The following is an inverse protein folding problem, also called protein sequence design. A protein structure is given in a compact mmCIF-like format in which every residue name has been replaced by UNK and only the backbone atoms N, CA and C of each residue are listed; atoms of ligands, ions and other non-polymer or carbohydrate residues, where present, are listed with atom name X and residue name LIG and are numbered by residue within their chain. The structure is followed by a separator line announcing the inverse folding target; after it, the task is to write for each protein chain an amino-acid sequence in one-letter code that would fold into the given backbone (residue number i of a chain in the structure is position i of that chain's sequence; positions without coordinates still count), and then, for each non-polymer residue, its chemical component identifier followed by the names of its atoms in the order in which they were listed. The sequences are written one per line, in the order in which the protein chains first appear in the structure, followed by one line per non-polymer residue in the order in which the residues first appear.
data_IF_592335133297
#
_entry.id   IF_592335133297
#
_cell.length_a   1.000
_cell.length_b   1.000
_cell.length_c   1.000
_cell.angle_alpha   90.00
_cell.angle_beta   90.00
_cell.angle_gamma   90.00
#
_symmetry.space_group_name_H-M   'P 1'
#
loop_
_entity.id
_entity.type
_entity.pdbx_description
1 polymer ?
#
# COMPACT_ATOMS: atom_id res chain seq x y z
N UNK A 1 -2.23 13.50 -3.45
CA UNK A 1 -3.59 13.29 -3.10
C UNK A 1 -3.49 12.06 -1.90
N UNK A 2 -2.71 10.94 -2.02
CA UNK A 2 -2.64 9.73 -0.88
C UNK A 2 -2.37 10.59 0.10
N UNK A 3 -0.90 10.96 -0.13
CA UNK A 3 -0.36 11.33 1.49
C UNK A 3 -1.23 12.38 2.32
N UNK A 4 -1.96 13.33 1.38
CA UNK A 4 -2.72 14.13 1.82
C UNK A 4 -3.96 13.29 2.85
N UNK A 5 -4.84 12.56 2.38
CA UNK A 5 -5.76 11.52 3.02
C UNK A 5 -5.18 10.68 4.10
N UNK A 6 -4.22 10.26 3.71
CA UNK A 6 -3.32 9.00 4.83
C UNK A 6 -2.78 9.56 5.71
N UNK A 7 -2.16 10.86 5.41
CA UNK A 7 -1.60 11.85 6.67
C UNK A 7 -2.46 12.04 7.45
N UNK A 8 -3.42 12.67 7.20
CA UNK A 8 -4.67 12.93 8.17
C UNK A 8 -5.23 12.18 9.06
N UNK A 9 -4.76 10.74 8.86
CA UNK A 9 -5.53 9.44 9.66
C UNK A 9 -4.38 9.28 10.28
N UNK A 10 -3.03 8.83 10.17
CA UNK A 10 -2.00 9.17 10.81
C UNK A 10 -2.11 10.30 11.90
N UNK A 11 -1.79 11.51 11.52
CA UNK A 11 -1.76 12.99 12.32
C UNK A 11 -2.80 13.03 13.36
N UNK A 12 -3.77 12.64 12.97
CA UNK A 12 -5.28 12.84 14.06
C UNK A 12 -4.85 11.46 14.91
N UNK A 13 -4.67 10.68 14.96
CA UNK A 13 -4.27 9.48 15.82
C UNK A 13 -3.04 10.05 16.79
N UNK A 14 -1.76 10.33 16.47
CA UNK A 14 -0.73 11.02 16.96
C UNK A 14 -1.34 12.17 18.11
N UNK A 15 -2.05 13.16 17.76
CA UNK A 15 -2.53 14.76 17.68
C UNK A 15 -3.39 13.81 19.08
N UNK A 16 -4.68 13.21 18.39
CA UNK A 16 -5.00 12.75 19.77
C UNK A 16 -4.42 12.19 21.19
N UNK A 17 -3.35 11.09 20.82
CA UNK A 17 -2.61 10.92 22.41
C UNK A 17 -2.32 11.98 22.54
N UNK A 18 -1.52 13.14 22.11
CA UNK A 18 -0.68 14.45 22.71
C UNK A 18 -1.65 15.40 23.27
N UNK A 19 -3.00 14.96 22.99
CA UNK A 19 -4.88 16.28 23.60
C UNK A 19 -4.29 14.92 24.59
N UNK A 20 -5.22 13.66 24.83
CA UNK A 20 -5.46 13.04 25.68
C UNK A 20 -3.87 12.90 26.65
N UNK A 21 -2.84 12.72 26.32
CA UNK A 21 -1.91 12.88 27.82
C UNK A 21 -1.09 14.10 28.22
N UNK A 22 -2.40 15.83 27.71
CA UNK A 22 -2.42 16.71 28.27
C UNK A 22 -1.03 17.74 27.66
N UNK A 23 -0.41 16.96 26.20
CA UNK A 23 0.95 17.59 26.01
C UNK A 23 0.60 18.82 24.89
N UNK A 24 -0.79 18.85 24.47
CA UNK A 24 -1.55 20.22 23.60
C UNK A 24 -3.06 20.09 23.69
N UNK A 25 -3.61 21.33 23.56
CA UNK A 25 -4.79 21.81 23.78
C UNK A 25 -5.82 21.43 23.12
N UNK A 26 -6.64 21.46 24.04
CA UNK A 26 -8.06 20.81 22.88
C UNK A 26 -8.45 21.94 21.79
N UNK A 27 -8.87 21.15 20.50
CA UNK A 27 -8.99 21.97 19.20
C UNK A 27 -7.42 22.46 18.89
N UNK A 28 -6.76 22.31 18.87
CA UNK A 28 -5.25 22.51 18.08
C UNK A 28 -5.15 21.87 17.27
N UNK A 29 -4.80 22.35 16.15
CA UNK A 29 -4.73 21.49 14.75
C UNK A 29 -2.96 20.33 14.96
N UNK A 30 -2.91 19.46 14.14
CA UNK A 30 -1.49 18.81 14.19
C UNK A 30 -0.18 19.46 14.44
N UNK A 31 0.76 19.28 15.14
CA UNK A 31 1.72 20.10 15.23
C UNK A 31 2.44 19.75 14.42
N UNK A 32 3.51 20.52 13.73
CA UNK A 32 4.18 20.65 12.32
C UNK A 32 5.11 19.67 12.02
N UNK A 33 5.77 19.37 13.94
CA UNK A 33 6.35 17.83 13.49
C UNK A 33 6.11 16.52 13.35
N UNK A 34 4.23 16.41 13.68
CA UNK A 34 3.68 15.35 13.39
C UNK A 34 3.56 15.29 12.02
N UNK A 35 3.40 16.39 11.42
CA UNK A 35 3.11 16.61 9.69
C UNK A 35 4.35 15.63 9.12
N UNK A 36 5.51 16.94 9.27
CA UNK A 36 6.81 16.13 9.13
C UNK A 36 7.10 14.49 9.51
N UNK A 37 6.62 13.92 10.28
CA UNK A 37 6.96 12.35 10.82
C UNK A 37 6.02 11.73 10.00
N UNK A 38 5.34 12.18 9.58
CA UNK A 38 4.18 11.53 9.36
C UNK A 38 4.30 11.30 7.54
N UNK A 39 4.47 12.63 7.27
CA UNK A 39 5.03 12.62 5.98
C UNK A 39 5.98 11.80 5.27
N UNK A 40 7.38 12.12 6.20
CA UNK A 40 8.74 10.92 6.00
C UNK A 40 8.20 9.79 5.96
N UNK A 41 7.40 9.05 7.29
CA UNK A 41 7.35 7.98 7.51
C UNK A 41 6.16 7.18 6.17
N UNK A 42 5.17 7.73 5.19
CA UNK A 42 4.46 7.70 4.16
C UNK A 42 5.45 7.72 3.38
N UNK A 43 6.37 8.86 2.79
CA UNK A 43 7.49 8.92 1.50
C UNK A 43 8.27 7.80 1.78
N UNK A 44 8.94 6.99 3.06
CA UNK A 44 9.84 6.22 3.12
C UNK A 44 9.29 5.22 2.98
N UNK A 45 8.17 4.50 3.69
CA UNK A 45 7.02 3.58 3.08
C UNK A 45 6.96 3.19 1.84
N UNK A 46 6.91 4.49 0.88
CA UNK A 46 6.21 3.91 -0.18
C UNK A 46 7.13 4.34 -1.56
N UNK A 47 8.84 4.57 -0.77
CA UNK A 47 9.88 4.25 -1.67
C UNK A 47 10.39 3.13 -1.55
N UNK A 48 10.57 2.19 -0.29
CA UNK A 48 10.99 1.10 0.43
C UNK A 48 10.00 0.38 -0.14
N UNK A 49 8.60 0.21 -1.03
CA UNK A 49 8.13 -0.87 -0.57
C UNK A 49 6.66 -1.00 -2.09
N UNK A 50 6.23 -1.64 -1.92
CA UNK A 50 4.67 -1.77 -2.67
C UNK A 50 4.61 -2.73 -3.65
N UNK A 51 5.72 -3.03 -3.90
CA UNK A 51 5.74 -4.16 -5.89
C UNK A 51 4.64 -5.17 -5.52
N UNK A 52 4.51 -5.96 -4.68
CA UNK A 52 3.43 -6.95 -5.08
C UNK A 52 2.18 -6.26 -4.70
N UNK A 53 1.37 -5.35 -4.50
CA UNK A 53 0.27 -4.31 -4.61
C UNK A 53 0.59 -4.03 -5.95
N UNK A 54 1.48 -2.93 -6.27
CA UNK A 54 1.37 -2.84 -8.07
C UNK A 54 1.13 -3.67 -8.75
N UNK A 55 2.41 -5.08 -8.62
CA UNK A 55 1.62 -5.97 -9.91
C UNK A 55 0.43 -6.70 -9.56
N UNK A 56 -0.52 -6.86 -8.21
CA UNK A 56 -2.09 -7.41 -8.23
C UNK A 56 -2.67 -6.50 -8.66
N UNK A 57 -2.54 -4.56 -9.18
CA UNK A 57 -3.19 -3.84 -9.29
C UNK A 57 -3.16 -3.37 -10.83
N UNK A 58 -1.82 -3.63 -11.16
CA UNK A 58 -1.69 -3.57 -12.72
C UNK A 58 -1.96 -4.68 -13.90
N UNK A 59 -1.78 -5.67 -13.41
CA UNK A 59 -1.58 -6.92 -13.50
C UNK A 59 -2.98 -8.09 -13.42
N UNK A 60 -3.42 -7.82 -12.10
CA UNK A 60 -3.79 -8.86 -11.55
C UNK A 60 -5.25 -8.31 -11.39
N UNK A 61 -5.65 -7.29 -11.73
CA UNK A 61 -7.43 -6.99 -11.59
C UNK A 61 -7.99 -6.77 -12.92
N UNK A 62 -7.27 -5.59 -13.84
CA UNK A 62 -7.63 -5.34 -14.83
C UNK A 62 -6.48 -5.29 -16.23
N UNK A 63 -6.30 -5.51 -17.58
CA UNK A 63 -5.46 -5.24 -18.17
C UNK A 63 -5.93 -3.40 -18.83
N UNK A 64 -4.69 -2.70 -18.43
CA UNK A 64 -4.44 -1.16 -18.23
C UNK A 64 -3.23 -1.28 -19.47
N UNK A 65 -4.36 -0.06 -20.40
CA UNK A 65 -2.99 1.09 -21.41
C UNK A 65 -2.68 2.24 -20.49
N UNK A 66 -1.29 2.72 -21.23
CA UNK A 66 -0.89 3.99 -20.51
C UNK A 66 -2.00 4.70 -20.83
N UNK A 67 -2.72 5.28 -21.57
CA UNK A 67 -4.38 5.77 -21.09
C UNK A 67 -5.28 5.67 -20.34
N UNK A 68 -5.52 4.16 -20.17
CA UNK A 68 -5.92 3.82 -18.69
C UNK A 68 -5.61 4.54 -17.41
N UNK A 69 -4.38 3.71 -17.60
CA UNK A 69 -3.69 4.70 -16.30
C UNK A 69 -4.03 5.92 -16.07
N UNK A 70 -3.66 6.97 -16.69
CA UNK A 70 -3.37 8.17 -16.76
C UNK A 70 -4.95 8.47 -16.58
N UNK A 71 -5.87 8.20 -16.97
CA UNK A 71 -7.63 8.75 -16.64
C UNK A 71 -8.05 7.84 -15.14
N UNK A 72 -7.36 6.60 -14.41
CA UNK A 72 -7.32 6.29 -13.66
C UNK A 72 -6.82 7.10 -12.04
N UNK A 73 -5.42 7.49 -12.37
CA UNK A 73 -4.95 8.30 -11.83
C UNK A 73 -5.31 9.03 -11.60
N UNK A 74 -5.79 10.14 -12.53
CA UNK A 74 -6.83 11.29 -12.55
C UNK A 74 -8.03 10.97 -11.65
N UNK A 75 -9.14 10.33 -11.39
CA UNK A 75 -10.07 9.73 -11.20
C UNK A 75 -9.86 9.91 -10.13
N UNK A 76 -8.93 9.31 -9.93
CA UNK A 76 -8.19 8.76 -7.91
C UNK A 76 -8.02 9.75 -7.41
N UNK A 77 -6.85 10.74 -8.12
CA UNK A 77 -6.43 12.14 -7.18
C UNK A 77 -7.93 12.87 -7.10
N UNK A 78 -8.48 13.38 -8.45
CA UNK A 78 -9.63 14.02 -8.00
C UNK A 78 -10.15 13.80 -6.85
N UNK A 79 -11.13 12.38 -6.83
CA UNK A 79 -11.98 12.03 -5.67
C UNK A 79 -11.10 12.33 -4.53
N UNK A 80 -10.14 11.49 -4.11
CA UNK A 80 -9.17 11.41 -2.99
C UNK A 80 -8.79 13.37 -2.25
N UNK A 81 -8.94 13.97 -3.41
CA UNK A 81 -8.60 15.45 -2.87
C UNK A 81 -9.86 15.94 -2.70
N UNK A 82 -11.06 15.49 -3.45
CA UNK A 82 -12.21 15.78 -2.97
C UNK A 82 -12.63 15.78 -1.63
N UNK A 83 -12.78 14.76 -1.28
CA UNK A 83 -12.96 14.53 -0.01
C UNK A 83 -11.98 14.71 0.93
N UNK A 84 -10.79 15.15 0.32
CA UNK A 84 -10.11 15.65 1.66
C UNK A 84 -10.05 16.89 2.15
N UNK A 85 -10.61 17.15 1.33
CA UNK A 85 -10.72 18.57 1.11
C UNK A 85 -12.40 19.26 2.21
N UNK A 86 -13.04 18.22 1.84
CA UNK A 86 -14.57 18.39 2.27
C UNK A 86 -14.26 17.61 3.81
N UNK A 87 -13.34 17.07 4.24
CA UNK A 87 -12.91 16.39 5.88
C UNK A 87 -13.30 15.03 5.98
N UNK A 88 -14.07 14.37 4.37
CA UNK A 88 -14.39 12.80 4.64
C UNK A 88 -12.94 12.01 4.86
N UNK A 89 -12.89 11.33 5.63
CA UNK A 89 -12.09 10.21 5.57
C UNK A 89 -12.32 8.80 5.07
N UNK A 90 -11.99 9.24 3.89
CA UNK A 90 -12.53 7.67 2.32
C UNK A 90 -11.07 6.78 2.50
N UNK A 91 -11.63 5.73 1.97
CA UNK A 91 -10.35 4.90 1.23
C UNK A 91 -10.04 5.20 0.26
N UNK A 92 -8.76 5.45 0.39
CA UNK A 92 -8.04 5.30 -1.13
C UNK A 92 -7.94 4.20 -1.57
N UNK A 93 -7.16 2.87 -0.88
CA UNK A 93 -8.33 1.92 -1.47
C UNK A 93 -8.99 1.40 -2.75
N UNK A 94 -10.23 1.98 -2.24
CA UNK A 94 -11.47 1.62 -2.81
C UNK A 94 -11.41 2.51 -3.75
N UNK A 95 -10.91 3.73 -3.57
CA UNK A 95 -10.73 5.04 -4.50
C UNK A 95 -10.32 4.36 -6.28
N UNK A 96 -8.81 4.32 -5.67
CA UNK A 96 -8.30 3.70 -6.56
C UNK A 96 -8.48 2.57 -7.30
N UNK A 97 -8.71 1.34 -6.85
CA UNK A 97 -9.39 0.15 -7.28
C UNK A 97 -10.89 0.28 -8.51
N UNK A 98 -11.57 0.99 -7.69
CA UNK A 98 -12.75 1.61 -8.33
C UNK A 98 -12.43 2.40 -9.38
N UNK A 99 -11.53 3.31 -9.77
CA UNK A 99 -10.64 3.68 -10.52
C UNK A 99 -9.71 3.06 -11.96
N UNK A 100 -9.51 1.92 -12.01
CA UNK A 100 -8.65 1.15 -12.27
C UNK A 100 -9.86 0.17 -12.63
N UNK A 101 -11.08 0.28 -12.05
CA UNK A 101 -11.74 -1.10 -12.80
C UNK A 101 -12.78 -0.14 -13.88
N UNK A 102 -13.21 1.04 -13.39
CA UNK A 102 -14.12 2.03 -14.11
C UNK A 102 -13.35 2.10 -15.38
N UNK A 103 -12.20 2.46 -15.25
CA UNK A 103 -11.37 2.73 -16.68
C UNK A 103 -11.13 1.53 -17.82
N UNK A 104 -10.90 0.48 -16.42
CA UNK A 104 -11.44 -0.93 -17.69
C UNK A 104 -12.47 -1.47 -17.97
N UNK A 105 -13.18 -1.14 -17.40
CA UNK A 105 -14.64 -1.33 -18.09
C UNK A 105 -15.35 -0.58 -18.79
N UNK A 106 -14.86 0.62 -19.25
CA UNK A 106 -15.37 1.68 -19.98
C UNK A 106 -14.47 1.50 -21.01
N UNK A 107 -13.43 0.64 -21.39
CA UNK A 107 -12.94 -0.06 -22.26
C UNK A 107 -13.09 -1.17 -22.84
N UNK A 108 -13.67 -1.99 -22.03
CA UNK A 108 -14.14 -3.31 -22.49
C UNK A 108 -13.02 -4.83 -21.96
N UNK A 109 -11.93 -3.72 -21.40
CA UNK A 109 -11.17 -4.85 -20.87
C UNK A 109 -11.62 -5.69 -20.27
N UNK A 110 -10.46 -7.03 -20.26
CA UNK A 110 -11.23 -8.18 -19.53
C UNK A 110 -10.71 -8.21 -17.87
N UNK A 111 -12.04 -8.05 -17.36
CA UNK A 111 -11.77 -8.13 -15.47
C UNK A 111 -11.68 -8.90 -15.07
N UNK A 112 -10.94 -9.31 -13.90
CA UNK A 112 -10.20 -10.23 -13.08
C UNK A 112 -11.71 -10.35 -11.89
N UNK A 113 -13.04 -10.61 -11.98
CA UNK A 113 -13.61 -10.75 -10.93
C UNK A 113 -13.22 -11.68 -9.57
N UNK A 114 -12.97 -12.75 -10.10
CA UNK A 114 -12.06 -13.67 -9.15
C UNK A 114 -11.32 -12.93 -8.07
N UNK A 115 -10.10 -11.70 -8.15
CA UNK A 115 -9.07 -11.60 -7.54
C UNK A 115 -9.81 -9.95 -7.21
N UNK A 116 -10.64 -9.22 -7.40
CA UNK A 116 -11.76 -8.05 -6.92
C UNK A 116 -12.69 -8.94 -5.80
N UNK A 117 -13.41 -9.64 -6.39
CA UNK A 117 -13.88 -10.32 -5.25
C UNK A 117 -13.04 -10.95 -3.61
N UNK A 118 -11.93 -11.40 -3.89
CA UNK A 118 -10.97 -11.91 -2.60
C UNK A 118 -10.51 -10.42 -1.89
N UNK A 119 -10.39 -9.56 -3.03
CA UNK A 119 -10.20 -7.88 -2.07
C UNK A 119 -11.19 -7.21 -1.79
N UNK A 120 -12.26 -7.84 -1.92
CA UNK A 120 -13.75 -6.88 -0.61
C UNK A 120 -13.78 -7.76 0.06
N UNK A 121 -13.18 -9.32 -0.11
CA UNK A 121 -13.46 -10.03 1.25
C UNK A 121 -12.28 -9.90 2.45
N UNK A 122 -10.79 -9.29 1.88
CA UNK A 122 -9.34 -8.71 2.57
C UNK A 122 -10.45 -7.76 3.07
N UNK A 123 -11.18 -6.57 2.54
CA UNK A 123 -11.47 -5.28 3.59
C UNK A 123 -12.35 -5.09 4.36
N UNK A 124 -13.60 -6.35 4.08
CA UNK A 124 -14.13 -6.74 5.50
C UNK A 124 -13.68 -7.31 6.23
N UNK A 125 -13.04 -8.15 6.11
CA UNK A 125 -11.99 -8.78 7.60
C UNK A 125 -11.00 -8.25 8.06
N UNK A 126 -10.55 -6.79 7.67
CA UNK A 126 -9.49 -6.49 8.22
C UNK A 126 -9.76 -5.22 9.41
N UNK A 127 -11.38 -5.50 9.24
CA UNK A 127 -11.68 -4.26 10.08
C UNK A 127 -12.08 -4.62 11.49
N UNK A 128 -12.98 -6.00 11.56
CA UNK A 128 -12.48 -6.78 12.93
C UNK A 128 -11.33 -7.12 13.08
N UNK A 129 -10.58 -8.27 12.14
CA UNK A 129 -9.32 -7.87 12.68
C UNK A 129 -8.58 -6.65 13.35
N UNK A 130 -8.87 -5.88 12.94
CA UNK A 130 -7.67 -4.60 13.58
C UNK A 130 -8.75 -4.20 14.90
N UNK A 131 -9.96 -3.98 15.42
CA UNK A 131 -10.78 -4.38 15.93
C UNK A 131 -10.00 -5.45 17.43
N UNK A 132 -10.06 -6.38 16.87
CA UNK A 132 -9.99 -7.43 18.00
C UNK A 132 -8.31 -7.29 18.54
N UNK A 133 -7.00 -7.09 17.59
CA UNK A 133 -6.37 -6.76 17.83
C UNK A 133 -5.82 -5.64 19.08
N UNK A 134 -6.48 -4.34 18.40
CA UNK A 134 -7.16 -3.55 19.19
C UNK A 134 -7.38 -3.67 20.67
N UNK A 135 -8.56 -4.42 20.87
CA UNK A 135 -8.95 -4.89 22.16
C UNK A 135 -7.82 -5.49 22.56
N UNK A 136 -7.66 -6.57 22.35
CA UNK A 136 -6.69 -7.42 22.83
C UNK A 136 -5.30 -6.67 23.42
N UNK A 137 -4.37 -5.75 22.55
CA UNK A 137 -3.68 -4.42 23.16
C UNK A 137 -3.78 -3.88 24.34
N UNK A 138 -4.77 -3.29 23.69
CA UNK A 138 -5.60 -2.16 25.24
C UNK A 138 -5.85 -3.03 25.99
N UNK A 139 -6.50 -4.44 26.24
CA UNK A 139 -6.75 -5.17 27.68
C UNK A 139 -5.63 -5.29 28.08
N UNK A 140 -4.06 -5.65 27.74
CA UNK A 140 -3.19 -6.19 28.45
C UNK A 140 -2.47 -4.82 29.23
N UNK A 141 -2.59 -3.68 27.91
CA UNK A 141 -1.89 -2.60 28.31
C UNK A 141 -2.49 -1.96 29.73
N UNK A 142 -3.81 -1.76 29.83
CA UNK A 142 -4.24 -1.38 30.93
C UNK A 142 -4.77 -2.18 32.44
N UNK A 143 -4.59 -3.73 32.28
CA UNK A 143 -4.34 -4.34 33.10
C UNK A 143 -3.36 -4.78 33.51
N UNK A 144 -2.03 -5.01 32.59
CA UNK A 144 -0.36 -5.01 32.68
C UNK A 144 -0.02 -3.66 33.44
N UNK A 145 -0.70 -2.78 32.94
CA UNK A 145 0.42 -1.53 33.40
C UNK A 145 1.72 -1.10 32.37
N UNK A 146 2.53 -0.45 33.09
CA UNK A 146 3.75 0.03 32.42
C UNK A 146 4.03 -1.87 31.63
N UNK A 147 4.12 -2.57 32.72
CA UNK A 147 5.09 -3.85 32.07
C UNK A 147 4.17 -4.78 30.92
N UNK A 148 2.62 -4.39 31.10
CA UNK A 148 1.78 -4.50 29.98
C UNK A 148 1.56 -4.02 28.44
N UNK A 149 2.06 -2.26 29.15
CA UNK A 149 2.75 -1.84 27.80
C UNK A 149 3.48 -2.33 26.77
N UNK A 150 4.93 -2.50 27.79
CA UNK A 150 5.96 -2.53 27.49
C UNK A 150 5.85 -4.10 26.45
N UNK A 151 5.44 -5.18 27.43
CA UNK A 151 4.96 -6.19 26.46
C UNK A 151 4.27 -6.21 25.44
N UNK A 152 3.34 -5.83 25.21
CA UNK A 152 2.62 -5.02 23.87
C UNK A 152 3.48 -4.33 22.69
N UNK A 153 4.36 -3.72 23.12
CA UNK A 153 5.53 -3.22 21.58
C UNK A 153 6.41 -4.11 21.73
N UNK A 154 6.94 -4.90 22.49
CA UNK A 154 7.69 -6.23 22.02
C UNK A 154 7.43 -7.15 21.29
N UNK A 155 6.22 -7.27 21.60
CA UNK A 155 5.14 -8.39 20.65
C UNK A 155 5.11 -7.74 19.36
N UNK A 156 4.27 -6.32 19.30
CA UNK A 156 4.15 -5.72 17.77
C UNK A 156 5.34 -5.71 16.79
N UNK A 157 6.71 -5.48 18.12
CA UNK A 157 7.37 -5.39 17.09
C UNK A 157 7.90 -6.71 16.24
N UNK A 158 8.06 -7.89 17.58
CA UNK A 158 8.17 -9.67 16.63
C UNK A 158 7.55 -9.31 16.03
N UNK A 159 6.17 -9.73 15.86
CA UNK A 159 4.95 -9.47 14.75
C UNK A 159 5.43 -8.88 13.55
N UNK A 160 5.84 -7.72 13.36
CA UNK A 160 6.06 -6.60 12.78
C UNK A 160 7.26 -7.07 11.63
N UNK A 161 8.24 -7.73 12.45
CA UNK A 161 9.24 -8.51 12.17
C UNK A 161 9.21 -9.90 11.20
N UNK A 162 8.24 -10.32 11.98
CA UNK A 162 7.54 -11.83 11.34
C UNK A 162 7.22 -11.76 10.18
N UNK A 163 6.40 -10.46 9.99
CA UNK A 163 5.45 -10.13 9.02
C UNK A 163 6.57 -9.97 7.73
N UNK A 164 7.79 -8.73 8.05
CA UNK A 164 8.28 -8.19 6.95
C UNK A 164 9.35 -9.72 6.68
N UNK A 165 9.36 -10.48 7.50
CA UNK A 165 10.49 -12.04 7.40
C UNK A 165 9.91 -12.44 6.17
N UNK A 166 8.56 -13.08 6.43
CA UNK A 166 7.88 -13.83 5.95
C UNK A 166 7.19 -12.96 4.47
N UNK A 167 7.09 -12.03 4.49
CA UNK A 167 7.18 -11.30 3.09
C UNK A 167 8.12 -11.15 2.25
N UNK A 168 9.32 -11.22 3.12
CA UNK A 168 10.63 -11.42 2.21
C UNK A 168 10.92 -12.79 1.81
N UNK A 169 9.82 -13.37 2.46
CA UNK A 169 10.17 -15.27 1.73
C UNK A 169 10.46 -15.06 0.15
N UNK A 170 9.31 -14.59 -0.13
CA UNK A 170 9.19 -14.42 -2.10
C UNK A 170 9.22 -13.24 -2.49
N UNK A 171 10.56 -12.59 -2.51
CA UNK A 171 10.85 -11.26 -2.58
C UNK A 171 10.03 -10.81 -4.18
N UNK A 172 9.09 -9.67 -4.31
CA UNK A 172 8.55 -9.01 -5.48
C UNK A 172 9.26 -8.04 -5.63
N UNK A 173 10.18 -7.49 -6.47
CA UNK A 173 10.97 -6.32 -6.40
C UNK A 173 11.08 -5.89 -7.76
N UNK A 174 11.60 -4.98 -8.34
CA UNK A 174 11.28 -3.97 -9.47
C UNK A 174 11.65 -4.91 -10.64
N UNK A 175 12.47 -5.76 -10.84
CA UNK A 175 13.34 -7.21 -11.47
C UNK A 175 11.98 -7.99 -12.06
N UNK A 176 11.07 -8.19 -11.16
CA UNK A 176 10.10 -9.53 -11.29
C UNK A 176 8.58 -9.21 -11.43
N UNK A 177 8.44 -7.46 -10.60
CA UNK A 177 7.16 -7.12 -10.54
C UNK A 177 6.26 -6.82 -11.42
N UNK A 178 6.62 -6.96 -12.97
CA UNK A 178 6.19 -7.35 -13.89
C UNK A 178 6.18 -8.72 -14.76
N UNK A 179 6.68 -10.10 -14.08
CA UNK A 179 7.10 -11.07 -14.65
C UNK A 179 5.52 -11.75 -14.51
N UNK A 180 4.76 -11.47 -13.53
CA UNK A 180 3.42 -12.43 -13.00
C UNK A 180 2.39 -11.93 -12.70
N UNK A 181 1.22 -12.50 -13.02
CA UNK A 181 -0.30 -11.60 -13.19
C UNK A 181 -0.94 -11.59 -11.89
N UNK A 182 -0.25 -12.77 -10.97
CA UNK A 182 -0.61 -13.55 -9.56
C UNK A 182 0.33 -13.15 -8.51
N UNK A 183 0.11 -13.27 -7.62
CA UNK A 183 0.44 -12.74 -5.64
C UNK A 183 0.80 -13.96 -5.03
N UNK A 184 1.70 -15.04 -5.63
CA UNK A 184 1.44 -15.91 -4.61
C UNK A 184 2.41 -15.77 -3.65
N UNK A 185 1.27 -16.35 -2.47
CA UNK A 185 1.87 -16.28 -1.14
C UNK A 185 2.13 -17.40 -0.02
N UNK A 186 1.65 -18.58 -0.72
CA UNK A 186 2.36 -20.15 -0.50
C UNK A 186 3.45 -20.80 -1.67
N UNK A 187 4.43 -21.32 -1.30
CA UNK A 187 5.05 -22.12 -2.02
C UNK A 187 4.33 -23.02 -3.61
N UNK A 188 4.28 -22.00 -4.23
CA UNK A 188 3.85 -23.20 -5.43
C UNK A 188 5.42 -23.63 -6.30
N UNK A 189 5.04 -24.89 -5.84
CA UNK A 189 5.80 -25.48 -7.10
C UNK A 189 5.89 -25.19 -8.59
N UNK A 190 6.54 -24.49 -9.07
CA UNK A 190 6.23 -23.88 -10.69
C UNK A 190 5.54 -24.60 -11.49
N UNK A 191 4.04 -24.18 -11.92
CA UNK A 191 4.45 -23.83 -13.44
C UNK A 191 3.98 -22.70 -14.28
N UNK A 192 5.37 -21.80 -14.72
CA UNK A 192 5.03 -21.00 -15.82
C UNK A 192 5.54 -19.88 -15.72
N UNK A 193 7.28 -19.26 -14.90
CA UNK A 193 7.53 -18.59 -15.63
C UNK A 193 8.56 -18.95 -16.57
N UNK A 194 8.24 -18.52 -17.73
CA UNK A 194 8.77 -19.57 -19.06
C UNK A 194 10.37 -18.97 -18.83
N UNK A 195 10.82 -18.12 -18.18
CA UNK A 195 12.40 -17.67 -17.85
C UNK A 195 12.66 -17.57 -16.43
N UNK A 196 14.02 -17.82 -16.27
CA UNK A 196 14.72 -17.43 -14.64
C UNK A 196 14.55 -16.01 -14.44
N UNK A 197 14.32 -15.23 -13.62
CA UNK A 197 14.35 -14.07 -12.93
C UNK A 197 15.81 -13.27 -13.75
N UNK A 198 15.86 -12.17 -14.18
CA UNK A 198 16.66 -11.27 -14.82
C UNK A 198 17.24 -10.60 -13.37
N UNK A 199 18.98 -10.67 -13.51
CA UNK A 199 19.93 -10.08 -13.18
C UNK A 199 19.79 -8.52 -13.31
N UNK A 200 19.95 -8.34 -12.12
CA UNK A 200 20.37 -6.42 -12.10
C UNK A 200 21.62 -6.18 -13.78
N UNK A 201 22.18 -6.82 -13.87
CA UNK A 201 23.29 -6.31 -15.08
C UNK A 201 22.69 -6.78 -16.30
N UNK A 202 21.59 -7.71 -16.26
CA UNK A 202 20.67 -8.07 -17.52
C UNK A 202 19.94 -6.83 -17.79
N UNK A 203 18.98 -6.36 -16.83
CA UNK A 203 18.19 -5.20 -17.23
C UNK A 203 19.14 -4.15 -17.42
N UNK A 204 20.32 -3.73 -16.54
CA UNK A 204 21.21 -2.23 -17.26
C UNK A 204 21.61 -2.31 -19.05
N UNK A 205 21.93 -3.93 -19.20
CA UNK A 205 22.61 -4.09 -20.35
C UNK A 205 20.98 -3.71 -21.79
N UNK A 206 20.01 -4.46 -21.12
CA UNK A 206 18.83 -3.76 -22.08
C UNK A 206 18.50 -2.42 -22.08
N UNK A 207 18.54 -1.84 -21.13
CA UNK A 207 18.54 -0.01 -20.71
C UNK A 207 19.60 0.34 -22.03
N UNK A 208 20.98 0.33 -21.58
CA UNK A 208 21.65 0.48 -22.56
C UNK A 208 21.54 0.29 -23.87
N UNK A 209 21.52 -0.68 -24.79
CA UNK A 209 21.12 -1.16 -25.72
C UNK A 209 19.96 -0.70 -26.32
N UNK A 210 19.00 -0.61 -25.26
CA UNK A 210 17.70 0.49 -25.69
C UNK A 210 17.80 1.96 -26.32
N UNK A 211 18.89 2.66 -25.53
CA UNK A 211 19.99 3.69 -25.81
C UNK A 211 19.94 3.50 -26.96
N UNK A 212 21.21 2.70 -27.47
CA UNK A 212 21.91 2.71 -28.93
C UNK A 212 20.72 2.74 -29.82
N UNK A 213 19.37 1.87 -30.03
CA UNK A 213 18.82 1.96 -31.23
C UNK A 213 17.47 3.12 -31.30
N UNK A 214 17.92 4.06 -30.63
CA UNK A 214 17.71 5.26 -30.59
C UNK A 214 17.83 6.41 -31.37
N UNK A 215 19.67 6.13 -31.42
CA UNK A 215 20.72 7.13 -32.12
C UNK A 215 20.96 6.55 -33.53
N UNK A 216 20.47 5.68 -34.46
CA UNK A 216 20.39 4.96 -35.56
C UNK A 216 19.33 5.25 -36.46
N UNK A 217 18.35 5.83 -35.77
CA UNK A 217 17.03 6.36 -36.22
C UNK A 217 17.13 8.32 -36.71
N UNK A 218 17.73 9.07 -37.10
CA UNK A 218 17.82 10.07 -37.33
C UNK A 218 18.66 10.66 -38.48
#
# INVERSE_FOLDING_TARGET
AHGTSDGQKTMGVITLVLVAAGYQEVGTGPQWWVIATAGLAIGLGTYSGGWRIMRTMGKGLVHIDSPQGLAAETASTVAILASSHLGFALSTTHICTGSILGSGVGRGSKVSWATFGRMGVAWLITLPAAGVVGALTSYVAVRGGTLGTLAVIVVLLAGAMAIIRQANHNRVDFSNVNDAHTVVVAKQTDPSLTRKPRTVEQVKQELAGAGSRRGDAA
#
